data_IF_824456558232
#
_entry.id   IF_824456558232
#
_cell.length_a   1.000
_cell.length_b   1.000
_cell.length_c   1.000
_cell.angle_alpha   90.00
_cell.angle_beta   90.00
_cell.angle_gamma   90.00
#
_symmetry.space_group_name_H-M   'P 1'
#
loop_
_entity.id
_entity.type
_entity.pdbx_description
1 polymer ?
#
# COMPACT_ATOMS: atom_id res chain seq x y z
N UNK A 1 4.28 -8.25 2.54
CA UNK A 1 4.24 -9.08 1.36
C UNK A 1 3.11 -10.07 1.64
N UNK A 2 2.14 -9.67 0.72
CA UNK A 2 0.23 -10.43 0.23
C UNK A 2 0.68 -10.18 -0.76
N UNK A 3 0.18 -12.08 -1.10
CA UNK A 3 0.42 -12.00 -2.93
C UNK A 3 -0.58 -11.20 -3.69
N UNK A 4 -1.75 -10.49 -3.30
CA UNK A 4 -2.33 -9.68 -3.98
C UNK A 4 -1.21 -8.45 -4.57
N UNK A 5 -0.84 -7.88 -3.59
CA UNK A 5 0.24 -6.90 -4.36
C UNK A 5 1.50 -6.95 -5.20
N UNK A 6 1.59 -8.05 -5.35
CA UNK A 6 2.48 -8.51 -6.55
C UNK A 6 2.03 -8.11 -7.97
N UNK A 7 0.62 -7.82 -7.84
CA UNK A 7 -0.35 -7.70 -9.16
C UNK A 7 0.44 -5.88 -9.93
N UNK A 8 0.81 -5.01 -8.74
CA UNK A 8 1.65 -4.33 -9.20
C UNK A 8 3.53 -4.43 -9.32
N UNK A 9 4.17 -5.57 -9.20
CA UNK A 9 5.29 -5.79 -9.49
C UNK A 9 5.63 -5.86 -11.08
N UNK A 10 6.45 -5.93 -11.67
CA UNK A 10 6.27 -6.66 -13.35
C UNK A 10 7.80 -7.18 -12.55
N UNK A 11 8.13 -8.41 -13.76
CA UNK A 11 9.17 -9.19 -14.29
C UNK A 11 9.29 -9.94 -12.29
N UNK A 12 8.63 -10.35 -11.97
CA UNK A 12 8.63 -11.43 -10.68
C UNK A 12 8.98 -12.51 -10.90
N UNK A 13 9.56 -13.65 -10.04
CA UNK A 13 9.51 -15.00 -10.21
C UNK A 13 7.85 -15.58 -9.71
N UNK A 14 7.44 -16.73 -10.04
CA UNK A 14 6.30 -17.23 -9.52
C UNK A 14 6.49 -17.35 -8.28
N UNK A 15 5.07 -17.08 -7.72
CA UNK A 15 4.67 -16.84 -6.43
C UNK A 15 5.15 -18.28 -5.59
N UNK A 16 4.94 -19.16 -6.38
CA UNK A 16 5.51 -20.72 -5.68
C UNK A 16 7.06 -20.50 -5.23
N UNK A 17 7.75 -19.82 -6.50
CA UNK A 17 9.68 -19.41 -6.42
C UNK A 17 9.82 -18.58 -5.12
N UNK A 18 9.12 -17.72 -4.72
CA UNK A 18 8.97 -16.45 -4.40
C UNK A 18 8.44 -17.23 -2.56
N UNK A 19 7.68 -17.93 -2.51
CA UNK A 19 7.06 -18.95 -1.27
C UNK A 19 8.46 -19.47 -0.48
N UNK A 20 8.92 -20.19 -1.46
CA UNK A 20 10.09 -21.03 -1.45
C UNK A 20 11.64 -19.75 -0.55
N UNK A 21 11.63 -19.04 -1.45
CA UNK A 21 12.26 -18.16 -0.64
C UNK A 21 12.03 -17.36 0.46
N UNK A 22 10.61 -17.04 0.52
CA UNK A 22 10.36 -16.62 2.05
C UNK A 22 10.55 -17.62 2.83
N UNK A 23 10.37 -18.57 2.87
CA UNK A 23 10.42 -19.48 3.82
C UNK A 23 12.00 -19.96 4.33
N UNK A 24 12.87 -19.76 3.46
CA UNK A 24 14.11 -19.65 3.63
C UNK A 24 14.81 -18.80 4.74
N UNK A 25 14.10 -17.78 4.76
CA UNK A 25 14.17 -16.38 4.83
C UNK A 25 13.84 -16.24 6.48
N UNK A 26 12.49 -16.78 6.85
CA UNK A 26 11.82 -17.04 7.95
C UNK A 26 12.69 -18.05 8.76
N UNK A 27 12.93 -19.42 8.16
CA UNK A 27 13.92 -20.06 9.21
C UNK A 27 15.37 -19.42 9.51
N UNK A 28 15.54 -18.48 8.88
CA UNK A 28 16.67 -17.63 9.53
C UNK A 28 16.86 -16.61 10.72
N UNK A 29 15.07 -16.03 10.37
CA UNK A 29 14.40 -15.50 11.56
C UNK A 29 14.48 -14.00 11.03
N UNK A 30 15.06 -13.85 9.47
CA UNK A 30 14.87 -12.16 9.37
C UNK A 30 13.73 -11.81 8.52
N UNK A 31 12.87 -12.57 8.46
CA UNK A 31 11.32 -12.17 8.44
C UNK A 31 10.30 -13.34 9.10
N UNK A 32 9.22 -12.75 9.22
CA UNK A 32 8.10 -13.72 9.87
C UNK A 32 7.05 -13.99 8.81
N UNK A 33 6.57 -15.27 8.92
CA UNK A 33 5.80 -15.91 8.12
C UNK A 33 4.30 -16.16 9.20
N UNK A 34 2.78 -15.65 8.26
CA UNK A 34 2.24 -15.70 9.25
C UNK A 34 0.66 -14.76 8.39
N UNK A 35 -0.36 -14.40 9.67
CA UNK A 35 -1.06 -13.61 9.61
C UNK A 35 -1.16 -12.42 9.87
N UNK A 36 -0.94 -11.26 10.00
CA UNK A 36 -1.15 -9.79 10.50
C UNK A 36 -2.06 -9.08 10.30
N UNK A 37 -2.69 -8.91 9.00
CA UNK A 37 -3.39 -8.17 8.42
C UNK A 37 -4.79 -9.00 8.02
N UNK A 38 -6.33 -8.64 9.19
CA UNK A 38 -7.03 -9.34 8.33
C UNK A 38 -7.62 -9.03 6.98
N UNK A 39 -8.85 -10.02 6.61
CA UNK A 39 -9.29 -9.44 4.92
C UNK A 39 -8.36 -10.26 3.83
N UNK A 40 -7.12 -10.45 3.92
CA UNK A 40 -6.54 -11.21 3.34
C UNK A 40 -6.05 -12.82 2.77
N UNK A 41 -6.42 -13.33 1.84
CA UNK A 41 -6.05 -14.44 1.88
C UNK A 41 -4.60 -15.12 1.86
N UNK A 42 -4.19 -16.24 2.42
CA UNK A 42 -2.78 -16.85 2.42
C UNK A 42 -2.43 -16.55 3.22
N UNK A 43 -0.97 -16.87 3.36
CA UNK A 43 -0.16 -16.35 4.11
C UNK A 43 0.52 -14.89 3.74
N UNK A 44 1.44 -14.44 4.97
CA UNK A 44 2.34 -12.58 4.66
C UNK A 44 3.26 -13.34 5.42
N UNK A 45 4.30 -12.26 4.65
CA UNK A 45 5.65 -12.24 5.12
C UNK A 45 5.69 -11.16 5.66
N UNK A 46 6.95 -10.64 6.38
CA UNK A 46 7.20 -9.50 6.64
C UNK A 46 8.50 -9.09 7.72
N UNK A 47 9.45 -8.21 7.68
CA UNK A 47 9.99 -8.03 8.50
C UNK A 47 9.84 -7.90 9.84
N UNK A 48 10.37 -8.45 11.13
CA UNK A 48 9.75 -8.14 12.42
C UNK A 48 9.18 -7.15 13.07
N UNK A 49 10.26 -5.94 12.61
CA UNK A 49 9.65 -4.72 12.97
C UNK A 49 8.59 -4.25 12.12
N UNK A 50 8.19 -4.61 11.21
CA UNK A 50 6.57 -4.21 9.60
C UNK A 50 5.53 -4.99 10.54
N UNK A 51 5.56 -6.28 11.37
CA UNK A 51 4.92 -6.72 12.13
C UNK A 51 4.58 -6.48 13.72
N UNK A 52 5.10 -5.61 14.21
CA UNK A 52 5.41 -4.89 15.29
C UNK A 52 4.51 -3.46 15.04
N UNK A 53 5.18 -2.87 13.93
CA UNK A 53 4.79 -1.68 13.51
C UNK A 53 3.37 -1.71 13.69
N UNK A 54 2.81 -2.77 12.47
CA UNK A 54 1.03 -2.85 12.17
C UNK A 54 0.31 -3.34 13.80
N UNK A 55 0.93 -3.82 14.55
CA UNK A 55 0.37 -4.41 16.26
C UNK A 55 0.19 -3.37 16.80
N UNK A 56 1.27 -2.11 16.81
CA UNK A 56 1.19 -1.13 17.47
C UNK A 56 0.10 0.06 17.17
N UNK A 57 0.36 0.28 15.48
CA UNK A 57 -0.93 0.69 14.72
C UNK A 57 -2.60 0.63 15.35
N UNK A 58 -2.90 -0.40 15.85
CA UNK A 58 -4.17 -1.05 16.04
C UNK A 58 -4.93 -0.20 17.02
N UNK A 59 -3.84 0.08 17.70
CA UNK A 59 -4.48 1.00 19.03
C UNK A 59 -4.08 2.38 18.88
N UNK A 60 -3.77 3.15 18.09
CA UNK A 60 -4.21 4.89 17.44
C UNK A 60 -4.84 4.90 17.01
N UNK A 61 -5.67 5.71 17.39
CA UNK A 61 -7.04 7.06 17.19
C UNK A 61 -6.44 7.41 15.85
N UNK A 62 -7.83 6.86 14.59
CA UNK A 62 -7.46 7.09 13.43
C UNK A 62 -7.57 9.54 13.35
N UNK A 63 -5.98 9.52 12.12
CA UNK A 63 -6.37 10.82 12.26
C UNK A 63 -6.99 11.34 11.53
N UNK A 64 -7.63 10.93 10.59
CA UNK A 64 -8.32 11.96 9.39
C UNK A 64 -7.71 12.67 8.52
N UNK A 65 -6.91 12.06 8.65
CA UNK A 65 -5.48 12.71 7.87
C UNK A 65 -6.21 12.51 6.25
N UNK A 66 -6.07 13.13 5.18
CA UNK A 66 -5.59 12.86 3.52
C UNK A 66 -4.54 13.04 3.13
N UNK A 67 -4.10 11.59 2.52
CA UNK A 67 -2.66 11.59 1.89
C UNK A 67 -3.16 11.66 0.52
N UNK A 68 -2.43 12.26 -0.30
CA UNK A 68 -2.60 12.35 -1.84
C UNK A 68 -1.62 11.48 -2.37
N UNK A 69 -1.71 10.73 -3.45
CA UNK A 69 -0.24 10.04 -4.37
C UNK A 69 -0.64 10.52 -5.46
N UNK A 70 0.40 10.31 -6.64
CA UNK A 70 -0.11 10.26 -7.91
C UNK A 70 -0.42 8.53 -7.92
N UNK A 71 -1.56 8.60 -8.89
CA UNK A 71 -1.91 7.05 -9.70
C UNK A 71 -0.73 6.42 -9.98
N UNK A 72 0.18 6.82 -10.90
CA UNK A 72 2.04 6.08 -11.45
C UNK A 72 2.27 5.64 -9.79
N UNK A 73 2.21 5.75 -8.53
CA UNK A 73 2.66 4.86 -7.31
C UNK A 73 2.32 3.74 -7.01
N UNK A 74 3.56 3.12 -6.86
CA UNK A 74 3.47 1.69 -6.49
C UNK A 74 1.89 1.45 -5.05
N UNK A 75 2.17 2.77 -4.80
CA UNK A 75 0.79 2.78 -3.30
C UNK A 75 -0.15 2.73 -3.76
N UNK A 76 -0.61 3.14 -4.76
CA UNK A 76 -2.38 3.01 -5.44
C UNK A 76 -2.47 1.28 -5.43
N UNK A 77 -2.70 1.65 -4.25
CA UNK A 77 -3.39 -0.41 -4.29
C UNK A 77 -5.08 -0.45 -4.20
N UNK A 78 -5.66 0.81 -4.85
CA UNK A 78 -7.35 0.28 -5.27
C UNK A 78 -7.58 -0.83 -5.77
N UNK A 79 -8.58 -1.42 -5.76
CA UNK A 79 -8.44 -2.71 -6.28
C UNK A 79 -7.93 -3.85 -6.38
N UNK A 80 -6.65 -3.26 -5.49
CA UNK A 80 -5.96 -4.81 -5.18
C UNK A 80 -6.41 -5.08 -3.93
N UNK A 81 -5.51 -4.45 -2.75
CA UNK A 81 -5.87 -4.42 -1.01
C UNK A 81 -6.91 -3.19 -0.73
N UNK A 82 -7.46 -2.45 -1.48
CA UNK A 82 -8.32 -1.33 -0.71
C UNK A 82 -9.10 -1.36 -1.88
N UNK A 83 -10.49 -1.42 -1.08
CA UNK A 83 -11.81 -2.00 -1.79
C UNK A 83 -12.21 -0.56 -2.94
N UNK A 84 -12.26 -0.58 -3.94
CA UNK A 84 -12.57 0.39 -4.94
C UNK A 84 -12.78 -0.31 -6.56
N UNK A 85 -12.58 0.28 -7.57
CA UNK A 85 -12.60 0.28 -8.79
C UNK A 85 -11.34 0.37 -9.27
N UNK A 86 -10.45 -0.12 -9.72
CA UNK A 86 -8.97 -0.61 -10.10
C UNK A 86 -8.73 0.47 -10.78
N UNK A 87 -7.99 1.76 -10.13
CA UNK A 87 -7.52 3.02 -10.41
C UNK A 87 -6.28 2.51 -11.70
N UNK A 88 -6.56 3.21 -12.60
CA UNK A 88 -4.91 3.41 -13.81
C UNK A 88 -3.89 3.48 -13.10
N UNK A 89 -2.96 3.34 -12.89
CA UNK A 89 -1.18 4.07 -12.98
C UNK A 89 -1.09 4.57 -14.26
N UNK A 90 -1.47 5.69 -14.30
CA UNK A 90 -1.09 6.90 -15.16
C UNK A 90 -0.53 7.74 -14.50
N UNK A 91 0.16 8.69 -14.99
CA UNK A 91 1.14 9.80 -14.94
C UNK A 91 -0.06 10.78 -15.08
N UNK A 92 0.20 11.97 -14.56
CA UNK A 92 -1.00 13.52 -14.16
C UNK A 92 -2.14 13.28 -13.38
N UNK A 93 -2.60 11.83 -12.80
CA UNK A 93 -3.71 11.52 -11.88
C UNK A 93 -3.23 11.47 -10.93
N UNK A 94 -4.18 10.92 -9.87
CA UNK A 94 -3.85 11.23 -8.46
C UNK A 94 -5.13 10.46 -7.72
N UNK A 95 -4.52 9.72 -6.79
CA UNK A 95 -5.19 8.69 -5.71
C UNK A 95 -5.41 9.33 -4.26
N UNK A 96 -6.43 9.93 -3.53
CA UNK A 96 -6.48 10.15 -1.99
C UNK A 96 -7.29 9.43 -0.87
N UNK A 97 -6.23 9.42 0.13
CA UNK A 97 -6.87 8.04 1.10
C UNK A 97 -6.77 8.91 2.36
N UNK A 98 -8.08 8.66 3.05
CA UNK A 98 -8.10 8.91 4.31
C UNK A 98 -8.46 7.57 5.37
N UNK A 99 -7.53 7.96 6.44
CA UNK A 99 -7.20 6.57 7.27
C UNK A 99 -7.16 5.29 6.23
N UNK A 100 -6.46 5.18 5.37
CA UNK A 100 -6.19 3.85 4.62
C UNK A 100 -7.57 3.77 3.73
N UNK A 101 -9.07 4.42 3.19
CA UNK A 101 -9.55 4.63 2.59
C UNK A 101 -9.94 5.24 1.52
N UNK A 102 -9.62 5.06 -0.10
CA UNK A 102 -9.95 5.43 -1.05
C UNK A 102 -10.71 6.47 -0.82
N UNK A 103 -10.67 8.32 -1.07
CA UNK A 103 -11.82 9.01 -1.58
C UNK A 103 -11.61 9.65 -2.69
N UNK A 104 -12.72 10.36 -3.03
CA UNK A 104 -12.41 11.22 -4.19
C UNK A 104 -11.73 12.12 -3.75
N UNK A 105 -10.95 12.94 -4.44
CA UNK A 105 -9.52 13.83 -4.18
C UNK A 105 -10.72 14.66 -4.04
N UNK A 106 -10.95 15.67 -3.11
CA UNK A 106 -11.31 17.02 -2.34
C UNK A 106 -10.42 18.05 -3.72
N UNK A 107 -11.22 18.65 -4.87
CA UNK A 107 -10.65 19.36 -5.72
C UNK A 107 -9.97 20.45 -4.92
N UNK A 108 -9.09 20.27 -4.30
CA UNK A 108 -8.74 21.52 -3.92
C UNK A 108 -7.61 22.31 -5.02
N UNK A 109 -8.36 23.52 -5.91
CA UNK A 109 -7.48 23.77 -6.90
C UNK A 109 -6.46 24.18 -5.92
N UNK A 110 -5.27 24.11 -6.50
CA UNK A 110 -4.41 24.91 -6.13
C UNK A 110 -4.34 25.76 -6.80
N UNK A 111 -4.62 27.28 -5.48
CA UNK A 111 -4.65 28.54 -6.22
C UNK A 111 -2.82 28.93 -7.07
N UNK A 112 -2.77 28.83 -8.17
CA UNK A 112 -1.24 29.40 -8.29
C UNK A 112 -1.46 30.17 -7.86
N UNK A 113 -0.04 30.70 -7.43
CA UNK A 113 -0.16 31.70 -6.41
C UNK A 113 0.36 33.03 -8.40
N UNK A 114 -0.31 33.85 -8.31
CA UNK A 114 -0.50 34.82 -9.29
C UNK A 114 1.07 35.21 -8.76
N UNK A 115 1.97 35.12 -9.36
CA UNK A 115 3.18 36.47 -9.59
C UNK A 115 2.68 37.19 -10.40
N UNK A 116 2.65 38.05 -9.73
CA UNK A 116 2.35 39.31 -9.70
C UNK A 116 3.56 39.93 -10.51
N UNK A 117 3.42 40.38 -12.16
CA UNK A 117 4.68 41.45 -12.77
C UNK A 117 4.53 42.53 -12.64
N UNK A 118 5.69 42.76 -11.31
CA UNK A 118 5.89 44.48 -11.30
C UNK A 118 7.26 44.21 -11.50
#
# INVERSE_FOLDING_TARGET
>A
VIRDVLARESNLPSWRELLMAFRRLEDRGEIRGGRFVDGFLGEQFALPIAVESVRAMRNLPVSGETQTLSSADPLNLVGILVPGEKIPAISGKSVSYRDGIAVTPEVTLASVPEVAAG
#
